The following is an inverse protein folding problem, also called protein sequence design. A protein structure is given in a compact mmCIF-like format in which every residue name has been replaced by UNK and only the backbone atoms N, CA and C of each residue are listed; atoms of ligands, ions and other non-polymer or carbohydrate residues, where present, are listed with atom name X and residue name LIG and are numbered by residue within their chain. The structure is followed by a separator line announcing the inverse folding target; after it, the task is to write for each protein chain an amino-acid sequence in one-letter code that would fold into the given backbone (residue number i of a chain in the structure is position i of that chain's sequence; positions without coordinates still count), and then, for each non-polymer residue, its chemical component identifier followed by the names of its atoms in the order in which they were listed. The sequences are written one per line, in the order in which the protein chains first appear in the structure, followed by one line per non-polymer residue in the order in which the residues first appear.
data_IF_210085711021
#
_entry.id   IF_210085711021
#
_cell.length_a   1.000
_cell.length_b   1.000
_cell.length_c   1.000
_cell.angle_alpha   90.00
_cell.angle_beta   90.00
_cell.angle_gamma   90.00
#
_symmetry.space_group_name_H-M   'P 1'
#
loop_
_entity.id
_entity.type
_entity.pdbx_description
1 polymer ?
#
# COMPACT_ATOMS: atom_id res chain seq x y z
N UNK A 1 -27.11 -3.20 13.64
CA UNK A 1 -25.58 -3.13 13.83
C UNK A 1 -25.25 -2.11 12.65
N UNK A 2 -24.62 -1.04 12.36
CA UNK A 2 -24.42 -0.90 10.79
C UNK A 2 -23.77 -1.56 9.92
N UNK A 3 -24.11 -2.14 8.78
CA UNK A 3 -23.27 -2.05 7.70
C UNK A 3 -22.42 -0.89 7.46
N UNK A 4 -21.47 -0.52 8.23
CA UNK A 4 -20.57 0.46 7.39
C UNK A 4 -19.69 -0.71 6.30
N UNK A 5 -19.31 0.20 5.26
CA UNK A 5 -18.67 0.26 3.90
C UNK A 5 -17.31 -0.37 4.57
N UNK A 6 -16.88 -1.22 5.12
CA UNK A 6 -15.44 -1.70 5.18
C UNK A 6 -14.20 -1.16 3.76
N UNK A 7 -14.05 -0.92 3.71
CA UNK A 7 -12.87 -0.04 2.44
C UNK A 7 -12.28 -1.48 3.43
N UNK A 8 -11.48 -2.33 2.57
CA UNK A 8 -10.59 -3.58 3.38
C UNK A 8 -9.70 -3.47 4.67
N UNK A 9 -9.34 -2.18 5.22
CA UNK A 9 -8.53 -1.77 5.90
C UNK A 9 -9.12 -0.37 6.45
N UNK A 10 -9.49 -0.67 8.03
CA UNK A 10 -9.88 0.70 8.86
C UNK A 10 -9.33 1.82 8.64
N UNK A 11 -7.43 1.42 9.19
CA UNK A 11 -6.65 1.81 8.60
C UNK A 11 -6.55 2.83 6.99
N UNK A 12 -6.69 2.26 5.66
CA UNK A 12 -6.92 3.02 4.70
C UNK A 12 -8.20 4.45 5.07
N UNK A 13 -9.43 3.27 5.42
CA UNK A 13 -10.48 4.46 5.38
C UNK A 13 -9.84 5.69 6.33
N UNK A 14 -8.99 5.48 6.88
CA UNK A 14 -8.69 7.06 8.24
C UNK A 14 -8.01 7.53 7.07
N UNK A 15 -6.92 7.22 6.46
CA UNK A 15 -5.86 7.92 5.47
C UNK A 15 -6.79 8.24 4.45
N UNK A 16 -7.22 7.59 3.88
CA UNK A 16 -8.33 8.33 2.80
C UNK A 16 -9.48 9.95 2.89
N UNK A 17 -9.79 9.55 4.51
CA UNK A 17 -10.25 11.03 5.05
C UNK A 17 -9.31 12.31 4.91
N UNK A 18 -8.05 11.63 5.90
CA UNK A 18 -6.81 12.76 5.85
C UNK A 18 -6.57 13.67 4.59
N UNK A 19 -6.41 12.38 3.60
CA UNK A 19 -5.99 13.09 2.53
C UNK A 19 -6.69 13.87 2.33
N UNK A 20 -8.18 13.90 2.02
CA UNK A 20 -9.72 14.92 1.61
C UNK A 20 -9.20 16.28 2.20
N UNK A 21 -9.26 16.20 3.69
CA UNK A 21 -8.88 17.30 4.24
C UNK A 21 -7.82 18.16 3.80
N UNK A 22 -6.68 17.73 3.85
CA UNK A 22 -5.43 18.12 3.27
C UNK A 22 -5.75 18.55 1.69
N UNK A 23 -6.02 18.19 1.04
CA UNK A 23 -6.58 18.53 -0.42
C UNK A 23 -7.75 19.69 -0.02
N UNK A 24 -8.28 19.34 0.30
CA UNK A 24 -9.38 20.90 0.77
C UNK A 24 -8.81 21.95 1.12
N UNK A 25 -7.26 22.06 2.15
CA UNK A 25 -6.61 22.90 2.66
C UNK A 25 -5.25 23.30 1.78
N UNK A 26 -5.32 22.68 0.25
CA UNK A 26 -3.66 23.01 -0.35
C UNK A 26 -2.84 22.79 0.40
N UNK A 27 -2.64 21.50 1.22
CA UNK A 27 -1.40 21.16 2.05
C UNK A 27 -0.56 19.86 0.95
N UNK A 28 -0.29 20.19 -0.02
CA UNK A 28 0.33 19.29 -0.53
C UNK A 28 1.47 18.06 -0.55
N UNK A 29 2.32 18.90 0.48
CA UNK A 29 3.26 17.89 1.46
C UNK A 29 2.80 17.02 2.18
N UNK A 30 1.60 17.20 2.88
CA UNK A 30 0.85 16.49 3.82
C UNK A 30 0.04 15.07 2.82
N UNK A 31 -0.50 16.11 1.87
CA UNK A 31 -1.37 14.84 0.84
C UNK A 31 0.15 13.79 0.54
N UNK A 32 1.26 14.29 -0.15
CA UNK A 32 2.21 13.28 -0.79
C UNK A 32 2.76 12.52 0.26
N UNK A 33 2.55 12.73 2.02
CA UNK A 33 3.10 12.11 2.39
C UNK A 33 1.96 10.80 3.24
N UNK A 34 0.64 11.02 2.44
CA UNK A 34 -0.21 10.75 2.97
C UNK A 34 -0.24 9.38 1.80
N UNK A 35 -0.40 9.84 0.05
CA UNK A 35 -0.24 8.85 -0.40
C UNK A 35 0.85 8.02 -0.27
N UNK A 36 1.71 8.39 0.62
CA UNK A 36 3.19 6.84 0.03
C UNK A 36 2.45 5.95 1.13
N UNK A 37 2.18 6.36 2.47
CA UNK A 37 1.34 5.63 3.18
C UNK A 37 -0.27 4.43 3.18
N UNK A 38 -0.87 4.70 2.06
CA UNK A 38 -1.34 4.68 1.53
C UNK A 38 -1.65 3.87 0.14
N UNK A 39 0.01 3.77 -0.57
CA UNK A 39 0.86 3.07 -1.39
C UNK A 39 1.47 1.52 -0.58
N UNK A 40 2.00 1.74 0.63
CA UNK A 40 2.94 1.15 1.47
C UNK A 40 1.49 -0.10 1.76
N UNK A 41 0.37 0.36 1.32
CA UNK A 41 -0.56 -0.58 1.92
C UNK A 41 -1.36 -1.21 0.90
N UNK A 42 -1.15 -1.00 -0.11
CA UNK A 42 -1.24 -1.38 -1.42
C UNK A 42 -2.66 -0.82 -2.12
N UNK A 43 -3.03 0.68 -1.46
CA UNK A 43 -4.16 1.39 -2.25
C UNK A 43 -3.52 2.27 -2.79
N UNK A 44 -3.41 2.42 -4.12
CA UNK A 44 -2.94 3.54 -5.05
C UNK A 44 -4.13 4.01 -5.36
N UNK A 45 -4.48 5.74 -5.47
CA UNK A 45 -5.94 6.18 -6.03
C UNK A 45 -5.19 6.23 -7.62
N UNK A 46 -6.40 5.85 -7.92
CA UNK A 46 -5.92 6.13 -9.66
C UNK A 46 -6.05 7.00 -10.48
N UNK A 47 -4.77 8.11 -9.62
CA UNK A 47 -4.57 9.13 -10.30
C UNK A 47 -3.03 8.58 -10.55
N UNK A 48 -2.56 8.45 -11.70
CA UNK A 48 -1.19 8.33 -12.13
C UNK A 48 0.09 7.60 -12.56
N UNK A 49 0.06 6.52 -11.82
CA UNK A 49 0.79 5.33 -12.03
C UNK A 49 0.28 3.80 -12.20
N UNK A 50 -0.96 3.86 -12.73
CA UNK A 50 -1.41 2.69 -12.84
C UNK A 50 -0.16 1.50 -14.13
N UNK A 51 1.04 1.80 -14.31
CA UNK A 51 1.50 0.88 -14.61
C UNK A 51 3.11 0.22 -14.08
N UNK A 52 2.55 0.32 -12.49
CA UNK A 52 3.88 -0.10 -11.81
C UNK A 52 2.87 -1.13 -10.86
N UNK A 53 2.15 -1.49 -10.52
CA UNK A 53 1.59 -2.50 -9.50
C UNK A 53 2.33 -3.80 -10.13
N UNK A 54 3.39 -3.92 -9.92
CA UNK A 54 4.38 -5.10 -9.30
C UNK A 54 4.46 -5.73 -8.37
N UNK A 55 3.44 -6.90 -8.22
CA UNK A 55 3.08 -7.39 -6.66
C UNK A 55 4.28 -8.42 -6.53
N UNK A 56 5.39 -7.71 -5.72
CA UNK A 56 6.52 -8.79 -5.32
C UNK A 56 6.30 -8.90 -3.79
N UNK A 57 5.30 -9.85 -3.00
CA UNK A 57 5.64 -10.15 -1.80
C UNK A 57 6.68 -10.38 -1.29
N UNK A 58 7.16 -9.73 0.03
CA UNK A 58 8.41 -10.28 0.42
C UNK A 58 8.57 -11.33 0.75
N UNK A 59 9.23 -12.29 -0.01
CA UNK A 59 9.63 -13.71 0.45
C UNK A 59 10.57 -13.94 1.31
N UNK A 60 10.52 -13.50 2.92
CA UNK A 60 11.16 -14.53 3.52
C UNK A 60 11.75 -15.69 3.26
N UNK A 61 13.12 -16.08 3.15
CA UNK A 61 13.76 -17.09 2.99
C UNK A 61 13.20 -18.14 3.21
N UNK A 62 13.38 -19.03 2.38
CA UNK A 62 13.88 -20.92 2.54
C UNK A 62 15.52 -20.62 1.55
N UNK A 63 16.55 -21.05 2.08
CA UNK A 63 17.90 -21.39 2.00
C UNK A 63 17.97 -22.95 1.14
N UNK A 64 17.70 -23.46 0.01
CA UNK A 64 18.06 -25.02 -0.39
C UNK A 64 19.44 -25.43 0.22
N UNK A 65 19.29 -26.50 0.83
CA UNK A 65 20.53 -26.97 1.83
C UNK A 65 20.69 -28.50 0.97
N UNK A 66 21.13 -28.90 -0.12
CA UNK A 66 21.57 -30.30 -0.67
C UNK A 66 23.13 -30.06 -1.84
N UNK A 67 23.93 -30.59 -1.00
CA UNK A 67 24.60 -31.97 -1.07
C UNK A 67 24.88 -32.80 -2.44
N UNK A 68 26.37 -32.78 -3.00
CA UNK A 68 26.65 -34.11 -2.94
C UNK A 68 26.66 -34.51 -4.56
N UNK A 69 27.39 -34.11 -5.72
CA UNK A 69 27.93 -35.51 -6.34
C UNK A 69 29.32 -35.20 -7.24
N UNK A 70 29.96 -36.03 -6.70
CA UNK A 70 31.38 -36.00 -7.59
C UNK A 70 31.46 -36.25 -9.47
N UNK A 71 32.03 -35.82 -10.15
CA UNK A 71 32.91 -36.61 -10.90
C UNK A 71 34.48 -35.74 -10.76
#
# INVERSE_FOLDING_TARGET
MADEPQTEDPMVAALLRERAGYVQRGLDDRVAAVDEQLKLRGHTPPDQDATLRETDPPRRRTRPKSTTAKD
#
